data_IF_159762253993
#
_entry.id   IF_159762253993
#
_cell.length_a   1.000
_cell.length_b   1.000
_cell.length_c   1.000
_cell.angle_alpha   90.00
_cell.angle_beta   90.00
_cell.angle_gamma   90.00
#
_symmetry.space_group_name_H-M   'P 1'
#
loop_
_entity.id
_entity.type
_entity.pdbx_description
1 polymer ?
#
# COMPACT_ATOMS: atom_id res chain seq x y z
N UNK A 1 23.52 -23.03 -9.33
CA UNK A 1 24.18 -21.56 -8.69
C UNK A 1 24.08 -21.34 -7.35
N UNK A 2 24.72 -21.04 -6.51
CA UNK A 2 24.58 -20.49 -5.08
C UNK A 2 23.21 -19.32 -4.94
N UNK A 3 22.05 -19.40 -4.29
CA UNK A 3 21.60 -18.66 -3.73
C UNK A 3 21.74 -17.20 -3.75
N UNK A 4 22.57 -16.59 -3.18
CA UNK A 4 23.21 -15.32 -3.03
C UNK A 4 23.86 -14.93 -4.26
N UNK A 5 24.37 -15.42 -5.38
CA UNK A 5 24.76 -14.88 -6.19
C UNK A 5 23.55 -14.65 -7.48
N UNK A 6 22.74 -15.21 -7.01
CA UNK A 6 21.19 -15.29 -8.06
C UNK A 6 20.78 -13.52 -8.28
N UNK A 7 20.05 -13.28 -9.60
CA UNK A 7 19.03 -12.12 -9.70
C UNK A 7 18.28 -12.29 -8.56
N UNK A 8 17.45 -13.52 -8.38
CA UNK A 8 16.21 -13.54 -7.65
C UNK A 8 16.63 -13.00 -6.02
N UNK A 9 17.58 -13.31 -5.15
CA UNK A 9 18.30 -13.34 -4.46
C UNK A 9 18.07 -11.64 -4.25
N UNK A 10 18.86 -10.93 -5.04
CA UNK A 10 19.20 -9.22 -5.12
C UNK A 10 17.36 -8.78 -5.10
N UNK A 11 16.68 -9.64 -6.18
CA UNK A 11 15.18 -8.90 -6.35
C UNK A 11 14.35 -8.76 -5.04
N UNK A 12 14.77 -10.17 -4.57
CA UNK A 12 13.86 -9.99 -2.56
C UNK A 12 14.28 -9.08 -2.09
N UNK A 13 15.62 -8.83 -2.09
CA UNK A 13 16.54 -7.59 -1.49
C UNK A 13 16.04 -6.22 -1.51
N UNK A 14 15.55 -6.09 -2.51
CA UNK A 14 15.05 -5.04 -3.41
C UNK A 14 14.06 -5.37 -3.39
N UNK A 15 12.67 -5.93 -3.16
CA UNK A 15 11.28 -6.18 -2.60
C UNK A 15 11.16 -5.34 -1.32
N UNK A 16 11.97 -6.39 -0.53
CA UNK A 16 12.16 -5.84 1.35
C UNK A 16 12.39 -4.14 1.64
N UNK A 17 13.13 -3.94 0.81
CA UNK A 17 13.98 -2.90 1.16
C UNK A 17 12.52 -1.71 0.34
N UNK A 18 11.84 -1.92 -0.36
CA UNK A 18 10.47 -1.55 -1.72
C UNK A 18 9.69 -1.01 -0.57
N UNK A 19 9.13 -2.43 0.16
CA UNK A 19 7.64 -2.44 0.79
C UNK A 19 8.13 -1.66 1.81
N UNK A 20 9.57 -1.66 2.90
CA UNK A 20 9.58 -1.11 4.18
C UNK A 20 9.74 0.74 3.80
N UNK A 21 10.15 0.64 2.61
CA UNK A 21 9.97 2.28 2.31
C UNK A 21 8.72 2.47 2.07
N UNK A 22 7.83 1.93 0.83
CA UNK A 22 6.41 2.15 1.05
C UNK A 22 5.65 2.24 2.26
N UNK A 23 5.92 1.58 3.00
CA UNK A 23 5.66 1.23 4.51
C UNK A 23 5.61 2.69 5.25
N UNK A 24 7.04 3.52 5.49
CA UNK A 24 7.07 4.40 6.07
C UNK A 24 6.51 5.44 5.15
N UNK A 25 6.78 5.73 3.95
CA UNK A 25 5.79 6.66 3.17
C UNK A 25 4.48 7.00 3.46
N UNK A 26 3.78 5.44 3.16
CA UNK A 26 1.92 5.83 3.63
C UNK A 26 1.63 6.14 4.81
N UNK A 27 2.93 6.12 5.96
CA UNK A 27 3.03 6.16 7.14
C UNK A 27 2.82 7.57 7.58
N UNK A 28 3.46 8.36 6.58
CA UNK A 28 3.98 10.09 6.27
C UNK A 28 2.49 10.54 5.44
N UNK A 29 1.98 9.81 4.41
CA UNK A 29 0.72 10.13 3.83
C UNK A 29 -0.41 9.98 5.08
N UNK A 30 -0.30 9.21 5.86
CA UNK A 30 -1.41 8.95 6.74
C UNK A 30 -1.87 10.40 7.45
N UNK A 31 -0.69 11.07 8.61
CA UNK A 31 -0.37 11.67 8.95
C UNK A 31 -0.79 13.22 8.65
N UNK A 32 -0.12 13.48 7.17
CA UNK A 32 -0.78 14.70 6.39
C UNK A 32 -2.38 14.57 5.68
N UNK A 33 -2.86 13.34 5.83
CA UNK A 33 -4.63 13.33 5.36
C UNK A 33 -5.12 13.77 6.84
N UNK A 34 -4.40 13.25 8.17
CA UNK A 34 -5.25 13.53 9.45
C UNK A 34 -5.10 15.25 9.55
N UNK A 35 -3.81 15.53 9.49
CA UNK A 35 -3.45 17.22 9.26
C UNK A 35 -5.00 17.95 8.44
N UNK A 36 -4.94 17.46 7.38
CA UNK A 36 -6.22 17.83 6.50
C UNK A 36 -7.57 17.03 7.22
N UNK A 37 -7.44 16.42 8.16
CA UNK A 37 -8.78 16.23 8.63
C UNK A 37 -9.66 15.12 7.79
N UNK A 38 -8.80 14.03 7.30
CA UNK A 38 -9.03 13.37 6.58
C UNK A 38 -8.72 12.13 6.95
N UNK A 39 -9.72 11.54 7.69
CA UNK A 39 -9.22 10.51 8.88
C UNK A 39 -10.19 9.16 8.34
N UNK A 40 -10.95 8.98 7.48
CA UNK A 40 -11.13 7.96 6.63
C UNK A 40 -9.85 7.58 5.90
N UNK A 41 -9.11 8.91 4.77
CA UNK A 41 -8.16 8.71 3.98
C UNK A 41 -6.92 8.10 4.61
N UNK A 42 -6.40 8.37 6.29
CA UNK A 42 -5.68 8.18 6.78
C UNK A 42 -5.54 6.78 7.46
N UNK A 43 -7.36 5.96 8.11
CA UNK A 43 -7.24 4.63 7.62
C UNK A 43 -6.51 4.03 6.33
N UNK A 44 -7.57 4.42 5.37
CA UNK A 44 -6.50 3.59 3.94
C UNK A 44 -5.23 3.45 4.14
N UNK A 45 -4.57 4.65 4.23
CA UNK A 45 -2.83 4.81 3.98
C UNK A 45 -2.37 3.94 5.23
N UNK A 46 -3.29 3.76 6.36
CA UNK A 46 -2.62 3.28 7.56
C UNK A 46 -3.13 1.71 7.55
N UNK A 47 -4.14 1.06 6.65
CA UNK A 47 -4.42 -0.89 6.51
C UNK A 47 -3.38 -0.92 5.58
N UNK A 48 -2.79 -0.19 4.32
CA UNK A 48 -2.10 -0.41 3.13
C UNK A 48 -0.56 -0.38 3.86
N UNK A 49 -0.17 0.67 4.59
CA UNK A 49 1.17 0.09 5.10
C UNK A 49 1.13 -0.83 6.60
N UNK A 50 0.43 -1.69 6.67
CA UNK A 50 -0.21 -2.67 7.39
C UNK A 50 0.31 -3.71 6.72
N UNK A 51 -0.10 -3.81 5.10
CA UNK A 51 0.09 -4.61 4.61
C UNK A 51 1.34 -4.90 3.77
N UNK A 52 2.38 -3.77 3.44
CA UNK A 52 3.56 -3.16 3.09
C UNK A 52 4.76 -3.86 4.01
N UNK A 53 4.19 -4.00 5.62
CA UNK A 53 5.20 -4.56 6.32
C UNK A 53 4.83 -5.88 6.77
N UNK A 54 4.18 -6.99 6.10
CA UNK A 54 3.51 -8.12 6.12
C UNK A 54 4.28 -8.61 4.99
N UNK A 55 4.36 -7.99 3.47
CA UNK A 55 4.85 -8.11 2.19
C UNK A 55 6.21 -7.78 2.33
N UNK A 56 7.38 -6.81 3.18
CA UNK A 56 8.62 -7.57 3.55
C UNK A 56 8.96 -8.11 4.50
N UNK A 57 7.90 -8.59 5.45
CA UNK A 57 8.13 -9.59 6.13
C UNK A 57 8.53 -10.94 5.54
N UNK A 58 7.21 -11.17 4.41
CA UNK A 58 7.52 -12.64 3.63
C UNK A 58 8.34 -12.43 2.60
N UNK A 59 9.45 -11.58 2.01
CA UNK A 59 10.42 -11.29 1.09
C UNK A 59 11.49 -11.73 2.05
N UNK A 60 11.70 -10.82 3.67
CA UNK A 60 12.92 -11.67 4.32
C UNK A 60 12.84 -13.04 5.13
N UNK A 61 11.78 -13.37 5.05
CA UNK A 61 11.63 -14.82 5.46
C UNK A 61 12.08 -15.72 4.10
N UNK A 62 12.16 -15.47 2.75
CA UNK A 62 12.44 -16.04 2.05
C UNK A 62 13.98 -16.16 1.37
N UNK A 63 14.46 -14.56 1.54
CA UNK A 63 15.75 -14.15 1.78
C UNK A 63 16.68 -15.66 3.37
N UNK A 64 16.11 -14.93 4.32
CA UNK A 64 16.88 -16.09 5.03
C UNK A 64 16.13 -17.62 5.37
N UNK A 65 15.51 -18.18 4.41
CA UNK A 65 15.10 -19.42 4.15
C UNK A 65 16.18 -20.36 3.13
N UNK A 66 16.52 -19.46 2.24
CA UNK A 66 17.23 -19.72 0.83
C UNK A 66 19.07 -19.44 0.83
N UNK A 67 19.12 -17.91 1.83
CA UNK A 67 20.34 -18.14 2.04
C UNK A 67 21.39 -18.89 3.26
N UNK A 68 20.49 -19.79 4.18
CA UNK A 68 21.04 -20.60 4.77
C UNK A 68 21.93 -20.65 5.93
N UNK A 69 22.64 -19.11 5.85
CA UNK A 69 23.79 -18.40 6.51
C UNK A 69 22.79 -17.20 7.21
N UNK A 70 24.05 -16.89 8.38
CA UNK A 70 23.61 -15.43 8.56
C UNK A 70 24.32 -14.48 7.25
N UNK A 71 22.78 -13.92 6.63
CA UNK A 71 22.96 -13.01 5.87
C UNK A 71 24.01 -11.77 6.23
N UNK A 72 25.22 -11.21 5.52
CA UNK A 72 25.88 -9.84 6.28
C UNK A 72 24.97 -9.11 5.35
N UNK A 73 25.48 -8.64 4.04
CA UNK A 73 25.06 -7.36 3.30
C UNK A 73 24.38 -7.84 2.23
N UNK A 74 23.28 -7.39 1.11
CA UNK A 74 23.00 -7.31 -0.21
C UNK A 74 23.50 -5.99 -0.54
N UNK A 75 24.32 -6.04 -1.52
CA UNK A 75 24.14 -4.79 -2.56
C UNK A 75 23.03 -4.75 -3.42
N UNK A 76 22.16 -3.63 -3.23
CA UNK A 76 21.01 -3.68 -4.27
C UNK A 76 21.06 -1.85 -4.67
N UNK A 77 20.61 -2.24 -6.15
CA UNK A 77 20.15 -0.45 -6.96
C UNK A 77 19.21 -0.40 -6.92
N UNK A 78 17.92 0.14 -6.77
CA UNK A 78 16.99 0.62 -7.00
C UNK A 78 16.49 2.17 -6.84
N UNK A 79 15.65 2.90 -7.45
CA UNK A 79 15.54 4.32 -7.23
C UNK A 79 13.91 4.04 -6.77
N UNK A 80 13.64 4.86 -5.93
CA UNK A 80 12.11 4.57 -4.88
C UNK A 80 11.51 6.11 -5.18
N UNK A 81 10.18 6.32 -4.36
CA UNK A 81 9.74 7.27 -4.27
C UNK A 81 9.94 8.41 -3.37
N UNK A 82 10.04 9.93 -3.05
CA UNK A 82 10.20 10.57 -2.41
C UNK A 82 8.95 11.17 -2.22
N UNK A 83 8.14 11.74 -2.73
CA UNK A 83 7.28 12.34 -2.92
C UNK A 83 5.96 12.57 -1.70
N UNK A 84 6.49 13.98 -0.91
CA UNK A 84 4.86 13.99 0.24
C UNK A 84 4.71 15.39 0.21
N UNK A 85 3.00 15.31 -0.43
CA UNK A 85 2.44 16.29 -0.50
C UNK A 85 1.33 16.71 -0.02
N UNK A 86 0.11 17.33 -0.30
CA UNK A 86 -1.17 16.79 0.17
C UNK A 86 -1.96 15.48 -0.38
N UNK A 87 -3.06 15.27 0.80
CA UNK A 87 -3.60 13.69 0.46
C UNK A 87 -3.74 13.35 -0.59
N UNK A 88 -4.48 14.34 -1.72
CA UNK A 88 -4.60 14.15 -3.26
C UNK A 88 -3.09 13.74 -3.88
N UNK A 89 -2.88 14.84 -3.98
CA UNK A 89 -1.16 14.10 -4.62
C UNK A 89 -0.48 12.73 -4.06
N UNK A 90 -0.53 12.53 -2.80
CA UNK A 90 -0.37 11.32 -2.31
C UNK A 90 -0.50 10.08 -2.29
N UNK A 91 -2.09 10.03 -3.01
CA UNK A 91 -3.16 9.24 -3.07
C UNK A 91 -2.54 8.68 -4.85
N UNK A 92 -2.32 9.86 -5.60
CA UNK A 92 -2.33 9.68 -7.10
C UNK A 92 -0.87 8.93 -7.00
N UNK A 93 -0.09 9.58 -6.33
CA UNK A 93 1.98 8.68 -6.30
C UNK A 93 1.99 7.52 -5.71
N UNK A 94 0.73 7.23 -4.77
CA UNK A 94 0.78 5.81 -4.14
C UNK A 94 0.19 5.04 -5.35
N UNK A 95 -0.75 5.49 -6.25
CA UNK A 95 -1.38 4.41 -6.98
C UNK A 95 -0.34 4.22 -8.12
N UNK A 96 0.40 5.51 -8.55
CA UNK A 96 1.58 4.66 -9.28
C UNK A 96 2.69 3.76 -9.23
N UNK A 97 2.99 4.02 -7.72
CA UNK A 97 4.09 2.69 -7.61
C UNK A 97 3.43 1.67 -7.05
N UNK A 98 2.28 1.25 -6.98
CA UNK A 98 1.37 0.11 -7.08
C UNK A 98 0.93 -0.38 -8.11
N UNK A 99 1.06 0.60 -9.08
CA UNK A 99 0.42 0.40 -10.55
C UNK A 99 1.86 -0.48 -11.45
N UNK A 100 3.21 0.20 -10.97
CA UNK A 100 4.47 -0.08 -11.10
C UNK A 100 4.62 -1.74 -10.95
N UNK A 101 4.27 -1.83 -9.51
CA UNK A 101 4.46 -3.35 -8.87
C UNK A 101 3.48 -4.12 -9.30
N UNK A 102 2.71 -3.82 -9.66
CA UNK A 102 1.15 -5.01 -10.06
C UNK A 102 1.90 -5.39 -11.69
N UNK A 103 2.36 -4.71 -12.42
CA UNK A 103 2.10 -4.89 -13.86
C UNK A 103 3.31 -4.84 -14.14
N UNK A 104 4.44 -4.23 -13.69
CA UNK A 104 5.77 -4.59 -14.28
C UNK A 104 7.17 -4.87 -13.18
N UNK A 105 7.08 -4.62 -12.49
CA UNK A 105 8.33 -4.99 -11.01
C UNK A 105 8.18 -6.66 -10.97
N UNK A 106 7.59 -6.88 -9.91
CA UNK A 106 6.58 -8.12 -9.47
C UNK A 106 6.75 -9.44 -10.89
N UNK A 107 6.15 -8.78 -11.67
CA UNK A 107 5.97 -10.12 -12.51
C UNK A 107 7.20 -10.26 -13.33
N UNK A 108 7.96 -9.50 -13.63
CA UNK A 108 9.28 -9.34 -13.81
C UNK A 108 10.28 -9.96 -12.64
N UNK A 109 10.28 -10.33 -11.53
CA UNK A 109 11.13 -11.02 -10.70
C UNK A 109 10.36 -12.00 -10.75
N UNK A 110 8.87 -12.52 -10.83
CA UNK A 110 8.62 -14.04 -10.41
C UNK A 110 9.06 -14.37 -11.69
N UNK A 111 9.44 -14.24 -13.29
CA UNK A 111 9.72 -14.74 -14.64
C UNK A 111 11.19 -15.06 -13.92
N UNK A 112 11.87 -14.04 -13.67
CA UNK A 112 13.37 -14.24 -12.98
C UNK A 112 13.56 -15.20 -12.01
N UNK A 113 12.57 -15.54 -11.29
CA UNK A 113 12.86 -16.77 -10.26
C UNK A 113 12.47 -18.38 -10.91
N UNK A 114 11.69 -18.32 -11.68
CA UNK A 114 10.89 -19.03 -12.45
C UNK A 114 12.15 -19.69 -13.32
N UNK A 115 12.91 -18.76 -14.15
CA UNK A 115 14.15 -19.21 -14.68
C UNK A 115 15.12 -19.73 -13.96
N UNK A 116 15.62 -19.04 -12.49
CA UNK A 116 15.92 -19.60 -11.59
C UNK A 116 16.16 -20.94 -11.13
N UNK A 117 14.88 -21.62 -11.00
CA UNK A 117 14.36 -22.74 -9.80
C UNK A 117 13.62 -22.10 -9.09
N UNK A 118 13.19 -21.06 -8.59
CA UNK A 118 12.29 -20.55 -7.43
C UNK A 118 11.10 -20.80 -7.45
N UNK A 119 10.19 -21.28 -7.70
CA UNK A 119 9.06 -21.67 -8.17
C UNK A 119 8.65 -20.96 -6.95
N UNK A 120 8.31 -21.08 -6.16
CA UNK A 120 7.80 -20.70 -4.75
C UNK A 120 7.57 -19.40 -4.40
N UNK A 121 8.85 -18.86 -4.61
CA UNK A 121 9.36 -17.38 -4.91
C UNK A 121 8.35 -17.06 -5.51
N UNK A 122 8.46 -17.35 -6.75
CA UNK A 122 7.67 -16.27 -8.01
C UNK A 122 6.53 -16.18 -7.81
N UNK A 123 5.68 -17.59 -7.32
CA UNK A 123 4.33 -17.18 -6.45
C UNK A 123 4.37 -16.46 -5.36
N UNK A 124 4.84 -15.99 -4.76
CA UNK A 124 5.03 -15.14 -3.71
C UNK A 124 4.47 -14.08 -4.30
N UNK A 125 5.84 -13.53 -5.49
CA UNK A 125 5.19 -12.23 -6.41
C UNK A 125 4.88 -11.90 -6.88
N UNK A 126 4.29 -12.95 -7.83
CA UNK A 126 2.85 -12.89 -8.23
C UNK A 126 1.40 -12.98 -7.53
N UNK A 127 1.20 -13.28 -6.03
CA UNK A 127 0.64 -13.13 -5.24
C UNK A 127 0.24 -11.37 -4.61
N UNK A 128 1.62 -11.18 -4.32
CA UNK A 128 1.77 -9.59 -4.43
C UNK A 128 1.07 -8.90 -4.93
N UNK A 129 2.18 -9.02 -6.34
CA UNK A 129 1.26 -8.17 -7.51
C UNK A 129 -0.38 -7.73 -7.90
N UNK A 130 -0.66 -8.79 -7.22
CA UNK A 130 -2.41 -8.98 -7.32
C UNK A 130 -2.96 -7.85 -6.12
N UNK A 131 -2.28 -7.77 -5.02
CA UNK A 131 -2.45 -7.09 -4.16
C UNK A 131 -2.34 -6.16 -4.51
N UNK A 132 -1.28 -5.73 -4.85
CA UNK A 132 -1.14 -4.07 -5.05
C UNK A 132 -1.79 -3.71 -6.35
N UNK A 133 -2.29 -4.44 -7.31
CA UNK A 133 -3.51 -3.74 -8.23
C UNK A 133 -4.61 -4.02 -7.23
N UNK A 134 -4.80 -4.18 -6.18
CA UNK A 134 -6.05 -3.65 -5.57
C UNK A 134 -5.58 -2.72 -4.34
N UNK A 135 -4.58 -2.37 -4.12
CA UNK A 135 -4.07 -1.16 -3.24
C UNK A 135 -4.11 0.08 -4.49
N UNK A 136 -3.58 -0.33 -5.74
CA UNK A 136 -3.95 0.63 -6.67
C UNK A 136 -4.92 1.42 -7.14
N UNK A 137 -5.91 0.56 -6.96
CA UNK A 137 -7.47 0.82 -7.40
C UNK A 137 -8.34 1.35 -6.33
N UNK A 138 -7.92 1.09 -5.10
CA UNK A 138 -8.54 1.73 -4.02
C UNK A 138 -7.73 3.36 -4.01
N UNK A 139 -6.39 3.73 -3.38
CA UNK A 139 -5.55 4.71 -4.07
C UNK A 139 -6.28 5.71 -5.63
N UNK A 140 -6.71 5.15 -6.56
CA UNK A 140 -7.27 5.72 -7.65
C UNK A 140 -8.65 5.93 -7.22
N UNK A 141 -9.69 5.07 -6.79
CA UNK A 141 -11.00 5.28 -6.55
C UNK A 141 -11.16 6.84 -5.55
N UNK A 142 -10.21 6.96 -4.38
CA UNK A 142 -10.18 7.66 -3.27
C UNK A 142 -9.65 8.81 -3.74
N UNK A 143 -8.81 8.84 -4.71
CA UNK A 143 -8.15 10.06 -5.35
C UNK A 143 -9.43 10.42 -6.66
N UNK A 144 -10.27 9.57 -7.07
CA UNK A 144 -11.50 10.10 -7.78
C UNK A 144 -12.48 10.82 -6.89
N UNK A 145 -12.75 10.33 -5.84
CA UNK A 145 -13.90 10.76 -5.35
C UNK A 145 -13.49 12.22 -4.00
N UNK A 146 -12.42 12.19 -4.43
CA UNK A 146 -11.52 13.26 -3.84
C UNK A 146 -11.60 14.48 -5.15
N UNK A 147 -11.38 14.47 -6.40
CA UNK A 147 -11.34 15.02 -7.26
C UNK A 147 -13.16 15.47 -7.75
N UNK A 148 -14.09 14.68 -7.30
CA UNK A 148 -14.86 15.12 -7.75
C UNK A 148 -16.18 15.52 -7.00
N UNK A 149 -15.48 15.79 -5.53
CA UNK A 149 -16.50 16.21 -4.93
C UNK A 149 -17.16 15.14 -4.17
N UNK A 150 -17.17 13.94 -4.42
CA UNK A 150 -18.02 12.58 -4.03
C UNK A 150 -17.42 11.71 -2.69
N UNK A 151 -16.42 12.34 -1.87
CA UNK A 151 -15.78 11.72 -0.84
C UNK A 151 -17.05 11.51 0.23
N UNK A 152 -17.45 12.76 0.69
CA UNK A 152 -18.46 12.42 1.77
C UNK A 152 -20.17 12.64 0.58
N UNK A 153 -20.03 12.71 -0.16
CA UNK A 153 -21.74 12.92 -0.88
C UNK A 153 -22.03 11.68 -2.50
N UNK A 154 -22.98 10.92 -2.29
CA UNK A 154 -23.49 9.96 -3.56
C UNK A 154 -24.87 10.67 -3.61
N UNK A 155 -25.12 9.81 -5.01
CA UNK A 155 -26.19 10.12 -5.73
C UNK A 155 -27.38 9.55 -5.36
N UNK A 156 -27.07 8.73 -4.58
CA UNK A 156 -27.96 7.73 -3.95
C UNK A 156 -27.41 7.17 -1.95
N UNK A 157 -28.79 7.08 -1.25
CA UNK A 157 -28.38 7.13 -0.23
C UNK A 157 -27.91 5.78 0.39
N UNK A 158 -26.71 6.03 1.03
CA UNK A 158 -25.44 4.34 1.69
C UNK A 158 -25.57 4.67 2.91
N UNK A 159 -25.10 3.85 3.29
CA UNK A 159 -24.71 3.78 5.11
C UNK A 159 -23.53 4.72 5.11
N UNK A 160 -23.37 5.60 5.69
CA UNK A 160 -22.44 6.40 6.59
C UNK A 160 -21.76 5.99 8.02
N UNK A 161 -21.11 5.35 8.44
CA UNK A 161 -20.08 5.44 9.37
C UNK A 161 -19.14 5.95 10.02
N UNK A 162 -19.48 6.23 11.34
CA UNK A 162 -18.11 6.70 12.44
C UNK A 162 -17.38 6.10 12.43
N UNK A 163 -16.14 6.63 12.14
CA UNK A 163 -15.11 5.44 12.33
C UNK A 163 -14.66 5.67 13.51
N UNK A 164 -14.87 6.79 14.30
CA UNK A 164 -14.60 6.83 16.24
C UNK A 164 -15.68 6.03 17.12
N UNK A 165 -16.59 5.95 16.68
CA UNK A 165 -17.54 5.64 17.28
C UNK A 165 -19.11 4.36 16.98
N UNK A 166 -18.82 4.59 15.93
CA UNK A 166 -19.69 3.10 15.17
C UNK A 166 -21.15 3.52 14.81
N UNK A 167 -21.66 5.00 15.37
CA UNK A 167 -22.99 5.71 14.47
C UNK A 167 -23.05 5.53 13.24
N UNK A 168 -24.15 4.80 13.00
CA UNK A 168 -24.39 4.75 10.93
C UNK A 168 -26.03 5.56 11.28
N UNK A 169 -25.44 6.43 9.74
CA UNK A 169 -26.89 6.70 9.46
C UNK A 169 -27.16 6.42 7.71
N UNK A 170 -28.21 6.46 7.45
CA UNK A 170 -28.48 6.23 5.75
C UNK A 170 -28.69 7.69 5.38
N UNK A 171 -27.82 8.32 4.44
CA UNK A 171 -27.98 9.70 3.73
C UNK A 171 -27.35 9.73 2.29
N UNK A 172 -27.73 10.88 1.37
CA UNK A 172 -27.30 11.24 0.78
C UNK A 172 -25.52 11.55 0.55
N UNK A 173 -25.52 12.43 2.16
CA UNK A 173 -24.53 12.99 2.22
C UNK A 173 -23.59 12.29 3.89
N UNK A 174 -22.45 12.27 3.92
CA UNK A 174 -21.79 12.01 5.48
C UNK A 174 -22.56 13.51 6.32
N UNK A 175 -22.52 13.07 7.91
CA UNK A 175 -22.84 13.86 8.79
C UNK A 175 -21.08 14.98 8.88
N UNK A 176 -21.91 16.09 8.58
CA UNK A 176 -21.02 17.48 9.13
C UNK A 176 -19.94 17.33 10.20
N UNK A 177 -21.35 17.00 12.03
CA UNK A 177 -20.28 16.19 12.90
C UNK A 177 -21.46 15.28 13.04
N UNK A 178 -20.68 14.40 13.76
CA UNK A 178 -21.54 13.34 14.59
C UNK A 178 -21.97 13.78 15.64
N UNK A 179 -23.27 13.19 15.27
CA UNK A 179 -24.01 13.84 16.58
C UNK A 179 -23.76 12.48 18.10
N UNK A 180 -23.26 11.27 17.90
CA UNK A 180 -23.01 11.10 18.86
C UNK A 180 -21.58 11.33 19.70
N UNK A 181 -20.13 11.64 18.96
CA UNK A 181 -18.64 11.91 19.50
C UNK A 181 -18.39 13.16 19.10
N UNK A 182 -19.04 14.17 18.11
CA UNK A 182 -19.15 15.35 17.59
C UNK A 182 -17.48 15.51 16.77
N UNK A 183 -17.14 14.11 16.36
CA UNK A 183 -16.16 14.24 15.36
C UNK A 183 -16.59 14.74 13.75
N UNK A 184 -15.73 15.38 13.37
CA UNK A 184 -15.68 16.17 11.83
C UNK A 184 -16.55 15.11 10.73
N UNK A 185 -16.37 15.24 9.58
CA UNK A 185 -16.46 14.42 8.53
C UNK A 185 -16.19 13.70 7.91
N UNK A 186 -14.58 14.04 8.10
CA UNK A 186 -13.40 13.37 7.77
C UNK A 186 -13.43 11.83 8.34
N UNK A 187 -14.37 11.92 9.50
CA UNK A 187 -14.88 10.15 10.47
C UNK A 187 -16.02 9.28 9.86
N UNK A 188 -16.33 9.89 8.71
CA UNK A 188 -17.51 9.06 7.85
C UNK A 188 -16.86 7.79 7.19
#
# INVERSE_FOLDING_TARGET
MEFMQTQTCRNLARSFAGESQARQRYTQYADQARKEGLAYLARIFEETAANEQIHAQEFLEKLQKYGRQPIENIDISAGYPYTLGVTMENLLEAAKGENEESVRVYPGFAKTAREEGYADIASLWENIARIEAVHRDVFLESYEQMQTERLYKKEHPIVWRCLNCGFVMLSKEAFRVCPVCGKDRGWA
#
